data_IF_882553606499
#
_entry.id   IF_882553606499
#
_cell.length_a   1.000
_cell.length_b   1.000
_cell.length_c   1.000
_cell.angle_alpha   90.00
_cell.angle_beta   90.00
_cell.angle_gamma   90.00
#
_symmetry.space_group_name_H-M   'P 1'
#
loop_
_entity.id
_entity.type
_entity.pdbx_description
1 polymer ?
#
# COMPACT_ATOMS: atom_id res chain seq x y z
N UNK A 1 7.59 -17.66 5.89
CA UNK A 1 6.57 -16.93 4.83
C UNK A 1 7.46 -15.33 5.01
N UNK A 2 8.21 -14.82 3.52
CA UNK A 2 9.06 -13.79 3.19
C UNK A 2 8.34 -13.04 2.12
N UNK A 3 7.98 -12.02 2.08
CA UNK A 3 7.51 -10.72 1.23
C UNK A 3 8.34 -10.31 0.88
N UNK A 4 9.03 -10.02 -0.66
CA UNK A 4 9.95 -8.84 -0.72
C UNK A 4 8.82 -8.11 -1.98
N UNK A 5 9.36 -6.30 -1.93
CA UNK A 5 8.54 -5.75 -2.85
C UNK A 5 9.67 -5.10 -3.41
N UNK A 6 9.91 -5.00 -4.83
CA UNK A 6 11.00 -4.36 -5.38
C UNK A 6 10.80 -3.13 -5.74
N UNK A 7 11.54 -2.25 -5.90
CA UNK A 7 11.31 -0.57 -5.39
C UNK A 7 11.30 -0.01 -7.40
N UNK A 8 11.94 -0.67 -7.94
CA UNK A 8 12.04 0.01 -9.04
C UNK A 8 11.14 -0.54 -9.76
N UNK A 9 10.24 -1.43 -9.75
CA UNK A 9 8.82 -1.96 -10.71
C UNK A 9 8.17 -2.17 -9.89
N UNK A 10 7.80 -2.08 -8.55
CA UNK A 10 6.78 -2.40 -7.98
C UNK A 10 6.32 -4.04 -7.28
N UNK A 11 7.11 -5.02 -8.48
CA UNK A 11 6.93 -6.11 -7.94
C UNK A 11 7.13 -6.94 -6.79
N UNK A 12 6.12 -7.85 -6.27
CA UNK A 12 5.92 -8.75 -5.26
C UNK A 12 6.29 -10.44 -5.53
N UNK A 13 7.20 -10.59 -4.70
CA UNK A 13 7.54 -12.29 -4.41
C UNK A 13 7.30 -12.49 -3.24
N UNK A 14 6.70 -13.67 -3.25
CA UNK A 14 6.39 -14.54 -1.93
C UNK A 14 7.02 -15.64 -2.07
N UNK A 15 7.62 -15.90 -0.80
CA UNK A 15 8.00 -17.55 -0.58
C UNK A 15 8.02 -18.38 0.50
N UNK A 16 7.40 -19.43 0.89
CA UNK A 16 7.57 -20.14 1.62
C UNK A 16 9.16 -20.76 2.38
N UNK A 17 9.19 -19.73 3.49
CA UNK A 17 10.51 -20.82 3.84
C UNK A 17 10.45 -22.16 4.66
N UNK A 18 9.56 -22.23 4.99
CA UNK A 18 9.20 -23.52 5.17
C UNK A 18 9.24 -24.61 4.24
N UNK A 19 9.18 -24.76 3.24
CA UNK A 19 8.80 -25.41 2.38
C UNK A 19 9.99 -25.46 1.04
N UNK A 20 10.49 -24.11 1.03
CA UNK A 20 11.61 -24.05 -0.02
C UNK A 20 12.19 -22.51 1.04
N UNK A 21 12.76 -22.84 1.47
CA UNK A 21 14.17 -22.20 2.39
C UNK A 21 15.24 -21.44 1.23
N UNK A 22 15.21 -21.97 0.18
CA UNK A 22 16.24 -21.84 -0.86
C UNK A 22 15.49 -20.55 -1.86
N UNK A 23 14.01 -19.95 -1.65
CA UNK A 23 13.66 -19.05 -2.52
C UNK A 23 12.97 -19.76 -3.77
N UNK A 24 13.14 -20.76 -4.29
CA UNK A 24 13.38 -21.02 -5.47
C UNK A 24 11.81 -21.09 -6.45
N UNK A 25 10.81 -20.68 -5.61
CA UNK A 25 9.21 -20.73 -5.77
C UNK A 25 8.95 -19.46 -5.58
N UNK A 26 8.70 -18.72 -6.54
CA UNK A 26 8.17 -17.07 -6.38
C UNK A 26 6.47 -17.80 -6.49
N UNK A 27 5.05 -17.67 -5.18
CA UNK A 27 4.30 -17.86 -4.99
C UNK A 27 3.42 -17.05 -5.17
N UNK A 28 3.26 -15.39 -5.66
CA UNK A 28 2.61 -14.43 -5.59
C UNK A 28 1.71 -14.46 -5.88
N UNK A 29 1.76 -14.75 -7.33
CA UNK A 29 0.42 -15.01 -8.02
C UNK A 29 -0.74 -16.38 -7.80
N UNK A 30 0.24 -17.01 -7.21
CA UNK A 30 -0.25 -18.39 -6.29
C UNK A 30 -1.11 -18.22 -5.26
N UNK A 31 -0.65 -17.43 -4.18
CA UNK A 31 -1.09 -16.79 -2.96
C UNK A 31 -1.45 -15.35 -2.83
N UNK A 32 -2.54 -15.15 -3.70
CA UNK A 32 -2.79 -13.17 -3.95
C UNK A 32 -3.12 -13.28 -1.98
N UNK A 33 -3.73 -13.45 -1.66
CA UNK A 33 -4.69 -12.71 -0.28
C UNK A 33 -3.32 -12.94 0.94
N UNK A 34 -2.27 -14.10 0.74
CA UNK A 34 -1.43 -14.17 1.75
C UNK A 34 -0.24 -12.70 1.30
N UNK A 35 -0.11 -12.54 -0.32
CA UNK A 35 1.24 -11.58 -0.64
C UNK A 35 -0.16 -10.24 -0.11
N UNK A 36 -1.56 -10.17 -0.39
CA UNK A 36 -2.08 -9.13 0.28
C UNK A 36 -1.55 -8.43 1.30
N UNK A 37 -2.09 -9.41 2.49
CA UNK A 37 -2.19 -9.03 3.39
C UNK A 37 -0.66 -8.79 4.24
N UNK A 38 0.48 -9.41 3.70
CA UNK A 38 1.74 -9.33 4.39
C UNK A 38 2.38 -8.01 3.32
N UNK A 39 2.12 -7.63 1.73
CA UNK A 39 2.09 -6.24 1.72
C UNK A 39 1.58 -4.99 2.54
N UNK A 40 0.45 -5.60 2.88
CA UNK A 40 -0.49 -3.99 3.96
C UNK A 40 0.20 -4.11 5.52
N UNK A 41 0.68 -5.41 5.99
CA UNK A 41 1.61 -5.22 7.16
C UNK A 41 3.26 -4.67 6.60
N UNK A 42 4.21 -4.94 5.69
CA UNK A 42 5.00 -4.13 5.05
C UNK A 42 5.05 -2.67 4.77
N UNK A 43 3.93 -2.13 4.29
CA UNK A 43 3.90 -0.74 4.49
C UNK A 43 3.18 -0.05 5.65
N UNK A 44 2.63 -0.77 6.06
CA UNK A 44 2.31 -0.42 7.80
C UNK A 44 3.41 -0.17 8.93
N UNK A 45 4.34 -1.05 8.24
CA UNK A 45 5.63 -0.62 8.93
C UNK A 45 6.72 0.19 8.38
N UNK A 46 6.59 0.36 6.83
CA UNK A 46 7.23 1.54 6.41
C UNK A 46 6.87 2.66 6.58
N UNK A 47 5.29 3.49 7.15
CA UNK A 47 5.40 4.29 7.58
C UNK A 47 5.52 4.23 8.65
N UNK A 48 5.34 3.79 9.71
CA UNK A 48 5.71 4.11 10.94
C UNK A 48 7.54 4.22 10.97
N UNK A 49 8.46 3.50 9.87
CA UNK A 49 9.51 3.98 10.36
C UNK A 49 10.36 5.25 9.65
N UNK A 50 9.30 5.83 9.30
CA UNK A 50 9.66 7.09 8.56
C UNK A 50 10.46 6.74 6.99
N UNK A 51 10.50 5.40 6.53
CA UNK A 51 11.16 5.15 5.24
C UNK A 51 11.40 6.01 4.39
N UNK A 52 12.55 7.00 4.55
CA UNK A 52 12.74 7.75 3.18
C UNK A 52 12.69 7.01 1.72
N UNK A 53 11.66 6.91 0.72
CA UNK A 53 11.47 6.62 -0.38
C UNK A 53 12.66 7.01 -1.30
N UNK A 54 13.09 6.12 -2.40
CA UNK A 54 13.83 6.85 -3.02
C UNK A 54 13.24 7.75 -3.93
N UNK A 55 14.00 9.01 -3.71
CA UNK A 55 13.41 10.17 -4.85
C UNK A 55 13.59 10.62 -6.02
N UNK A 56 12.67 10.50 -7.09
CA UNK A 56 13.02 10.37 -8.35
C UNK A 56 14.09 10.81 -8.78
N UNK A 57 14.93 10.45 -9.67
CA UNK A 57 15.60 11.85 -10.65
C UNK A 57 14.96 12.82 -11.86
N UNK A 58 15.02 13.74 -12.04
CA UNK A 58 14.13 14.57 -12.98
C UNK A 58 14.30 13.86 -14.18
N UNK A 59 14.96 13.20 -14.58
CA UNK A 59 15.22 12.16 -15.92
C UNK A 59 14.82 10.89 -15.90
N UNK A 60 14.59 9.89 -14.92
CA UNK A 60 14.74 8.89 -14.21
C UNK A 60 12.86 7.97 -14.53
N UNK A 61 13.20 6.55 -14.72
CA UNK A 61 12.10 6.09 -14.77
C UNK A 61 11.48 6.23 -13.66
N UNK A 62 10.06 6.24 -13.00
CA UNK A 62 9.33 6.65 -12.15
C UNK A 62 9.32 5.49 -11.01
N UNK A 63 10.45 5.50 -10.07
CA UNK A 63 10.59 4.63 -8.71
C UNK A 63 9.00 4.34 -8.25
N UNK A 64 8.89 3.40 -7.85
CA UNK A 64 7.53 2.97 -7.03
C UNK A 64 7.54 3.46 -5.56
N UNK A 65 6.48 4.24 -5.73
CA UNK A 65 5.85 4.88 -4.43
C UNK A 65 4.85 3.61 -3.61
N UNK A 66 4.86 4.62 -2.19
CA UNK A 66 3.86 3.65 -1.24
C UNK A 66 2.74 4.32 -1.72
N UNK A 67 1.59 3.54 -1.78
CA UNK A 67 0.47 3.53 -1.98
C UNK A 67 -0.12 4.47 -1.06
N UNK A 68 -0.21 6.10 -0.89
CA UNK A 68 -0.79 6.95 0.18
C UNK A 68 -2.16 6.55 -0.11
N UNK A 69 -2.88 5.84 0.62
CA UNK A 69 -4.27 5.66 0.98
C UNK A 69 -4.49 7.63 1.15
N UNK A 70 -5.13 7.94 -0.10
CA UNK A 70 -5.50 8.83 -0.57
C UNK A 70 -6.36 9.29 0.65
N UNK A 71 -6.44 10.11 1.65
CA UNK A 71 -7.67 10.54 2.83
C UNK A 71 -8.84 10.79 1.10
N UNK A 72 -9.64 9.79 1.71
CA UNK A 72 -11.18 10.17 0.82
C UNK A 72 -11.74 11.27 1.20
N UNK A 73 -10.88 12.52 0.52
CA UNK A 73 -11.63 13.75 0.42
C UNK A 73 -13.25 13.21 0.08
N UNK A 74 -14.10 12.39 0.74
CA UNK A 74 -15.83 12.57 0.62
C UNK A 74 -16.09 13.88 0.73
N UNK A 75 -16.00 14.62 0.45
CA UNK A 75 -16.42 16.10 0.66
C UNK A 75 -18.12 16.03 -0.17
N UNK A 76 -18.41 14.93 0.15
CA UNK A 76 -19.82 15.06 -0.02
C UNK A 76 -20.51 15.96 1.46
N UNK A 77 -20.42 17.26 0.42
CA UNK A 77 -21.14 18.45 1.30
C UNK A 77 -22.80 18.02 0.94
N UNK A 78 -23.35 16.92 1.81
CA UNK A 78 -24.85 17.53 1.92
C UNK A 78 -25.14 18.67 2.43
N UNK A 79 -25.45 19.53 1.24
CA UNK A 79 -26.46 20.42 1.59
C UNK A 79 -27.88 19.85 2.28
N UNK A 80 -28.10 19.85 3.68
CA UNK A 80 -28.87 19.83 4.43
C UNK A 80 -29.44 20.94 4.47
N UNK A 81 -30.45 21.47 3.65
CA UNK A 81 -31.07 22.72 3.26
C UNK A 81 -32.46 22.61 4.49
N UNK A 82 -32.92 23.46 5.37
CA UNK A 82 -34.17 23.45 6.62
C UNK A 82 -33.51 23.30 7.77
N UNK A 83 -33.83 24.08 8.81
CA UNK A 83 -34.35 24.86 8.93
C UNK A 83 -34.35 25.48 10.38
N UNK A 84 -34.58 27.02 10.06
CA UNK A 84 -34.56 27.87 11.32
C UNK A 84 -35.85 28.30 11.58
N UNK A 85 -36.73 27.46 12.66
CA UNK A 85 -38.23 27.86 13.38
C UNK A 85 -37.80 28.74 14.60
N UNK A 86 -37.53 30.20 14.27
CA UNK A 86 -37.49 30.85 15.36
C UNK A 86 -39.14 30.85 16.26
N UNK A 87 -39.13 30.20 17.25
CA UNK A 87 -40.05 30.85 18.21
C UNK A 87 -39.77 32.28 18.55
N UNK A 88 -40.91 33.06 18.66
CA UNK A 88 -41.91 33.93 19.70
C UNK A 88 -43.00 34.39 18.79
#
# INVERSE_FOLDING_TARGET
>A
WKLIQRYEDGRLHLFDLAKDPGETRDLASEEPERTKSMTSMLHAWLRGHDARFLRRKPDGPSAWQLPTLTASNDSTTRHCGGQTSRDL
#
